data_IF_976373133976
#
_entry.id   IF_976373133976
#
_cell.length_a   1.000
_cell.length_b   1.000
_cell.length_c   1.000
_cell.angle_alpha   90.00
_cell.angle_beta   90.00
_cell.angle_gamma   90.00
#
_symmetry.space_group_name_H-M   'P 1'
#
loop_
_entity.id
_entity.type
_entity.pdbx_description
1 polymer ?
#
# COMPACT_ATOMS: atom_id res chain seq x y z
N UNK A 1 -25.41 -11.73 -12.55
CA UNK A 1 -23.65 -12.95 -13.29
C UNK A 1 -22.76 -11.48 -13.66
N UNK A 2 -23.34 -9.93 -14.05
CA UNK A 2 -22.05 -9.49 -13.89
C UNK A 2 -22.00 -8.76 -12.84
N UNK A 3 -23.03 -8.88 -11.66
CA UNK A 3 -22.34 -8.20 -10.38
C UNK A 3 -21.88 -9.39 -9.57
N UNK A 4 -22.85 -10.56 -9.77
CA UNK A 4 -21.84 -11.47 -8.81
C UNK A 4 -20.43 -12.05 -9.70
N UNK A 5 -19.83 -11.77 -10.45
CA UNK A 5 -18.55 -11.61 -11.05
C UNK A 5 -17.52 -10.49 -10.61
N UNK A 6 -18.16 -9.49 -10.32
CA UNK A 6 -17.61 -8.06 -9.90
C UNK A 6 -17.20 -8.56 -8.45
N UNK A 7 -18.47 -8.75 -7.57
CA UNK A 7 -18.52 -9.52 -6.08
C UNK A 7 -17.31 -10.67 -6.14
N UNK A 8 -17.34 -11.63 -6.82
CA UNK A 8 -16.06 -12.31 -7.10
C UNK A 8 -14.75 -11.90 -6.75
N UNK A 9 -14.74 -11.15 -7.72
CA UNK A 9 -12.79 -10.67 -7.90
C UNK A 9 -13.15 -10.01 -6.82
N UNK A 10 -13.71 -8.92 -6.43
CA UNK A 10 -13.56 -7.75 -5.00
C UNK A 10 -12.66 -8.59 -4.02
N UNK A 11 -13.98 -10.41 -3.57
CA UNK A 11 -14.14 -10.66 -2.38
C UNK A 11 -12.16 -11.66 -2.68
N UNK A 12 -11.88 -12.31 -4.04
CA UNK A 12 -10.37 -12.59 -4.04
C UNK A 12 -9.46 -11.82 -3.65
N UNK A 13 -9.59 -10.45 -4.22
CA UNK A 13 -8.13 -9.51 -3.62
C UNK A 13 -8.71 -9.02 -2.33
N UNK A 14 -9.39 -9.18 -1.96
CA UNK A 14 -9.24 -8.84 -0.53
C UNK A 14 -8.93 -9.95 0.62
N UNK A 15 -9.54 -10.84 0.27
CA UNK A 15 -9.25 -12.29 0.99
C UNK A 15 -7.56 -12.40 0.62
N UNK A 16 -7.33 -12.08 -0.98
CA UNK A 16 -5.51 -12.17 -0.69
C UNK A 16 -4.95 -11.21 -0.10
N UNK A 17 -5.25 -10.10 -0.09
CA UNK A 17 -4.26 -8.80 0.48
C UNK A 17 -4.68 -9.45 2.03
N UNK A 18 -5.44 -10.00 2.54
CA UNK A 18 -5.81 -10.11 3.88
C UNK A 18 -4.53 -11.53 4.29
N UNK A 19 -4.67 -12.64 3.44
CA UNK A 19 -3.85 -13.55 4.09
C UNK A 19 -2.28 -13.50 3.73
N UNK A 20 -1.97 -12.42 2.68
CA UNK A 20 -0.31 -12.20 2.41
C UNK A 20 -0.24 -11.19 3.42
N UNK A 21 -0.90 -10.55 4.40
CA UNK A 21 -0.43 -9.74 5.49
C UNK A 21 -0.25 -10.88 6.21
N UNK A 22 -1.21 -12.08 6.89
CA UNK A 22 -0.94 -12.79 8.13
C UNK A 22 -0.03 -13.98 7.38
N UNK A 23 0.11 -14.47 6.59
CA UNK A 23 0.84 -15.95 6.15
C UNK A 23 2.07 -15.55 5.34
N UNK A 24 2.34 -14.36 4.53
CA UNK A 24 2.97 -13.86 3.99
C UNK A 24 3.05 -14.33 2.28
N UNK A 25 4.03 -13.98 1.36
CA UNK A 25 4.21 -13.78 -0.03
C UNK A 25 3.55 -15.39 -0.34
N UNK A 26 3.90 -16.30 0.05
CA UNK A 26 3.82 -17.52 -0.21
C UNK A 26 2.10 -18.62 -0.45
N UNK A 27 1.32 -17.27 -0.16
CA UNK A 27 -0.26 -18.31 0.02
C UNK A 27 -0.73 -18.40 -1.36
N UNK A 28 -1.55 -19.68 -1.12
CA UNK A 28 -1.95 -20.41 -2.48
C UNK A 28 -3.62 -20.00 -2.71
N UNK A 29 -3.33 -19.73 -4.34
CA UNK A 29 -4.75 -19.72 -4.30
C UNK A 29 -6.11 -20.38 -4.38
N UNK A 30 -5.51 -21.77 -3.58
CA UNK A 30 -6.60 -22.84 -3.03
C UNK A 30 -6.90 -22.24 -1.86
N UNK A 31 -6.23 -21.39 -0.72
CA UNK A 31 -6.22 -20.50 0.34
C UNK A 31 -7.06 -19.44 0.02
N UNK A 32 -6.52 -18.80 -0.94
CA UNK A 32 -7.28 -17.31 -1.10
C UNK A 32 -9.26 -17.69 -1.62
N UNK A 33 -9.03 -18.81 -2.60
CA UNK A 33 -10.76 -19.07 -2.96
C UNK A 33 -11.27 -19.51 -1.95
N UNK A 34 -10.79 -20.05 -0.47
CA UNK A 34 -11.46 -20.97 0.21
C UNK A 34 -11.53 -19.80 1.05
N UNK A 35 -10.53 -19.02 1.66
CA UNK A 35 -10.82 -17.23 2.30
C UNK A 35 -12.15 -16.32 1.51
N UNK A 36 -11.84 -16.74 0.23
CA UNK A 36 -13.29 -15.57 0.09
C UNK A 36 -14.16 -15.88 -0.40
N UNK A 37 -14.78 -17.48 0.33
CA UNK A 37 -15.86 -18.49 -0.28
C UNK A 37 -16.05 -18.84 -1.80
N UNK A 38 -15.04 -18.91 -2.46
CA UNK A 38 -15.03 -19.34 -3.64
C UNK A 38 -14.53 -20.62 -4.34
N UNK A 39 -14.92 -20.87 -5.64
CA UNK A 39 -14.83 -22.04 -5.79
C UNK A 39 -12.71 -21.79 -6.41
N UNK A 40 -12.11 -22.79 -6.68
CA UNK A 40 -11.10 -22.70 -6.82
C UNK A 40 -10.86 -22.86 -8.18
N UNK A 41 -11.59 -22.58 -9.57
CA UNK A 41 -11.72 -23.02 -10.65
C UNK A 41 -12.04 -21.79 -11.33
N UNK A 42 -13.31 -20.80 -10.39
CA UNK A 42 -13.64 -19.70 -10.48
C UNK A 42 -12.45 -18.21 -9.91
N UNK A 43 -11.81 -18.52 -8.62
CA UNK A 43 -10.83 -18.12 -8.62
C UNK A 43 -9.91 -17.92 -10.03
N UNK A 44 -9.55 -18.94 -10.28
CA UNK A 44 -8.45 -19.04 -11.57
C UNK A 44 -8.57 -18.64 -12.64
N UNK A 45 -10.16 -18.79 -13.06
CA UNK A 45 -10.62 -17.65 -14.44
C UNK A 45 -10.49 -16.39 -14.25
N UNK A 46 -10.83 -16.07 -12.61
CA UNK A 46 -10.38 -14.48 -12.38
C UNK A 46 -8.76 -13.72 -12.45
N UNK A 47 -8.25 -15.03 -12.21
CA UNK A 47 -6.60 -14.76 -11.96
C UNK A 47 -6.10 -15.91 -12.51
N UNK A 48 -5.77 -16.31 -13.71
CA UNK A 48 -4.96 -17.31 -14.43
C UNK A 48 -3.59 -17.09 -13.57
N UNK A 49 -3.26 -15.78 -13.79
CA UNK A 49 -1.71 -15.66 -13.68
C UNK A 49 -1.69 -15.19 -12.31
N UNK A 50 -0.34 -15.46 -11.03
CA UNK A 50 -0.85 -14.90 -10.10
C UNK A 50 -0.16 -13.04 -9.95
N UNK A 51 0.19 -12.71 -10.72
CA UNK A 51 0.89 -11.42 -11.47
C UNK A 51 -0.43 -10.33 -11.44
N UNK A 52 -1.63 -11.25 -12.53
CA UNK A 52 -2.84 -10.45 -12.83
C UNK A 52 -3.56 -10.27 -11.04
N UNK A 53 -3.58 -11.15 -10.37
CA UNK A 53 -4.05 -11.57 -8.96
C UNK A 53 -3.67 -9.78 -7.91
N UNK A 54 -1.75 -9.62 -7.92
CA UNK A 54 -0.81 -8.93 -7.18
C UNK A 54 -1.01 -7.84 -7.97
N UNK A 55 -1.33 -7.51 -9.14
CA UNK A 55 -1.72 -6.01 -9.67
C UNK A 55 -2.81 -5.82 -9.48
N UNK A 56 -4.35 -6.77 -9.02
CA UNK A 56 -5.71 -5.70 -8.81
C UNK A 56 -5.01 -5.96 -7.05
N UNK A 57 -5.03 -6.58 -6.34
CA UNK A 57 -3.79 -5.85 -4.81
C UNK A 57 -3.27 -4.39 -4.95
N UNK A 58 -2.31 -4.65 -5.94
CA UNK A 58 -1.66 -2.90 -6.16
C UNK A 58 -2.24 -2.10 -6.42
N UNK A 59 -3.52 -2.20 -7.39
CA UNK A 59 -5.00 -1.17 -7.76
C UNK A 59 -5.31 -0.96 -6.56
N UNK A 60 -5.89 -2.31 -5.84
CA UNK A 60 -7.03 -1.56 -4.44
C UNK A 60 -5.90 -1.31 -3.48
N UNK A 61 -4.84 -1.25 -3.49
CA UNK A 61 -4.16 -0.44 -2.23
C UNK A 61 -3.98 0.92 -3.23
N UNK A 62 -3.91 1.32 -4.21
CA UNK A 62 -3.76 2.63 -4.72
C UNK A 62 -5.06 3.35 -4.83
N UNK A 63 -6.13 3.20 -4.80
CA UNK A 63 -7.69 3.43 -4.49
C UNK A 63 -7.52 3.80 -3.23
N UNK A 64 -7.26 2.90 -2.00
CA UNK A 64 -7.39 2.96 -0.42
C UNK A 64 -6.62 4.55 -0.24
N UNK A 65 -5.29 4.38 -0.98
CA UNK A 65 -4.53 5.50 -0.51
C UNK A 65 -5.36 6.68 -0.98
N UNK A 66 -5.87 6.73 -2.05
CA UNK A 66 -6.48 7.76 -3.04
C UNK A 66 -7.33 8.23 -2.35
N UNK A 67 -8.70 7.40 -1.60
CA UNK A 67 -9.34 7.82 -0.67
C UNK A 67 -9.08 8.46 0.68
N UNK A 68 -7.79 8.01 1.24
CA UNK A 68 -7.22 8.95 2.64
C UNK A 68 -6.93 9.79 1.98
N UNK A 69 -6.37 10.37 0.64
CA UNK A 69 -5.77 11.85 0.63
C UNK A 69 -6.75 12.39 0.06
N UNK A 70 -7.95 11.85 -0.36
CA UNK A 70 -8.99 12.97 -0.71
C UNK A 70 -9.88 12.91 0.36
N UNK A 71 -10.03 12.39 1.39
CA UNK A 71 -10.81 12.83 2.90
C UNK A 71 -9.86 13.72 3.79
N UNK A 72 -8.51 14.02 3.55
CA UNK A 72 -7.66 14.45 4.35
C UNK A 72 -7.03 15.98 3.85
N UNK A 73 -7.90 15.65 2.06
CA UNK A 73 -7.23 16.97 1.49
C UNK A 73 -7.70 18.41 1.78
N UNK A 74 -9.33 17.64 1.99
CA UNK A 74 -10.46 19.23 2.66
C UNK A 74 -10.13 19.59 4.17
N UNK A 75 -9.19 19.44 4.87
CA UNK A 75 -8.78 19.70 5.91
C UNK A 75 -7.32 20.36 5.99
N UNK A 76 -6.56 20.76 4.73
CA UNK A 76 -5.78 21.03 4.63
C UNK A 76 -5.79 22.69 4.76
N UNK A 77 -6.98 22.93 4.71
CA UNK A 77 -7.46 24.66 4.41
C UNK A 77 -7.14 25.16 6.17
N UNK A 78 -7.71 24.08 7.09
CA UNK A 78 -8.04 24.71 8.17
C UNK A 78 -6.62 24.54 9.20
N UNK A 79 -6.24 23.06 9.12
CA UNK A 79 -5.00 22.99 9.95
C UNK A 79 -4.34 21.62 8.67
N UNK A 80 -3.43 22.13 8.34
CA UNK A 80 -2.17 21.34 7.35
C UNK A 80 -1.46 20.44 7.99
N UNK A 81 -1.26 20.68 9.07
CA UNK A 81 -0.09 19.50 10.09
C UNK A 81 -0.72 18.77 10.62
N UNK A 82 -2.08 18.67 10.89
CA UNK A 82 -3.08 17.69 11.58
C UNK A 82 -3.56 16.73 10.11
N UNK A 83 -3.99 17.08 8.85
CA UNK A 83 -4.49 17.03 7.86
C UNK A 83 -3.50 16.11 7.25
N UNK A 84 -2.34 16.08 7.21
CA UNK A 84 -1.01 15.76 6.70
C UNK A 84 -0.50 14.83 7.68
N UNK A 85 -0.36 14.67 8.80
CA UNK A 85 -0.33 13.54 9.61
C UNK A 85 -1.31 12.40 9.87
N UNK A 86 -2.36 13.10 10.23
CA UNK A 86 -3.67 11.76 9.77
C UNK A 86 -3.86 11.16 8.28
N UNK A 87 -3.56 11.81 7.31
CA UNK A 87 -3.37 11.10 6.11
C UNK A 87 -2.46 9.96 5.93
N UNK A 88 -0.88 10.37 6.77
CA UNK A 88 0.42 9.71 6.90
C UNK A 88 -0.31 8.72 7.49
N UNK A 89 -0.37 8.52 8.42
CA UNK A 89 -0.84 7.76 9.74
C UNK A 89 -1.83 6.73 9.41
N UNK A 90 -2.90 6.56 8.14
CA UNK A 90 -3.99 5.96 7.99
C UNK A 90 -3.42 5.30 6.92
N UNK A 91 -2.81 5.83 5.92
CA UNK A 91 -2.03 5.42 4.71
C UNK A 91 -0.64 4.00 5.27
N UNK A 92 -0.40 4.51 6.49
CA UNK A 92 0.74 4.00 7.07
C UNK A 92 0.20 2.46 7.46
N UNK A 93 -1.15 2.20 8.12
CA UNK A 93 -2.14 1.09 8.54
C UNK A 93 -2.24 0.23 7.49
N UNK A 94 -2.19 0.49 5.94
CA UNK A 94 -2.44 0.03 4.92
C UNK A 94 -1.58 -1.20 4.57
N UNK A 95 -0.39 -1.54 5.36
CA UNK A 95 0.37 -2.61 5.24
C UNK A 95 0.98 -3.00 3.81
N UNK A 96 1.03 -1.40 3.21
CA UNK A 96 1.45 -1.40 2.00
C UNK A 96 2.95 -2.36 1.45
N UNK A 97 4.24 -2.22 2.42
CA UNK A 97 5.09 -3.38 2.24
C UNK A 97 4.95 -4.49 1.97
N UNK A 98 3.78 -5.30 2.34
CA UNK A 98 3.67 -6.91 2.34
C UNK A 98 3.30 -7.13 0.82
N UNK A 99 2.16 -6.02 0.21
CA UNK A 99 1.89 -5.80 -1.08
C UNK A 99 3.18 -5.93 -2.18
N UNK A 100 3.59 -4.88 -1.79
CA UNK A 100 5.21 -4.92 -2.56
C UNK A 100 6.23 -5.82 -2.16
N UNK A 101 6.53 -6.34 -1.32
CA UNK A 101 7.14 -7.94 -1.65
C UNK A 101 6.72 -8.24 -2.06
N UNK A 102 5.45 -8.62 -2.13
CA UNK A 102 4.48 -10.27 -2.55
C UNK A 102 5.05 -9.92 -4.48
N UNK A 103 4.73 -8.68 -4.90
CA UNK A 103 4.93 -8.30 -6.16
C UNK A 103 6.50 -8.18 -6.58
N UNK A 104 7.66 -8.00 -5.93
CA UNK A 104 8.98 -8.09 -6.08
C UNK A 104 9.03 -9.17 -5.89
N UNK A 105 8.48 -10.31 -4.84
CA UNK A 105 9.68 -11.31 -5.05
C UNK A 105 8.63 -12.35 -6.26
N UNK A 106 7.69 -12.39 -6.69
CA UNK A 106 6.65 -12.87 -7.85
C UNK A 106 7.62 -12.35 -9.54
N UNK A 107 8.24 -11.16 -8.87
CA UNK A 107 8.79 -10.67 -10.09
C UNK A 107 10.20 -11.52 -10.30
N UNK A 108 10.85 -11.21 -9.50
CA UNK A 108 12.22 -12.31 -9.38
C UNK A 108 12.16 -13.41 -9.51
N UNK A 109 10.70 -14.07 -9.44
CA UNK A 109 11.10 -15.52 -9.75
C UNK A 109 10.95 -16.16 -10.97
N UNK A 110 9.82 -14.71 -12.21
CA UNK A 110 9.76 -15.62 -13.22
C UNK A 110 10.45 -14.53 -14.28
N UNK A 111 11.63 -14.60 -14.08
CA UNK A 111 12.51 -13.82 -15.43
C UNK A 111 12.37 -13.60 -16.91
N UNK A 112 12.37 -14.49 -17.00
CA UNK A 112 11.38 -14.75 -18.48
C UNK A 112 10.21 -13.51 -19.12
N UNK A 113 9.39 -12.97 -17.72
CA UNK A 113 8.16 -12.44 -18.22
C UNK A 113 8.80 -11.17 -17.96
N UNK A 114 9.72 -10.90 -17.63
CA UNK A 114 10.62 -9.21 -17.17
C UNK A 114 9.63 -7.98 -17.66
N UNK A 115 9.73 -8.44 -19.12
CA UNK A 115 9.12 -6.80 -19.59
C UNK A 115 7.38 -6.60 -19.41
N UNK A 116 6.89 -7.77 -19.03
CA UNK A 116 5.04 -7.48 -18.53
C UNK A 116 4.66 -7.10 -17.72
N UNK A 117 5.79 -7.87 -16.52
CA UNK A 117 5.77 -7.94 -15.29
C UNK A 117 6.30 -6.38 -14.80
N UNK A 118 7.13 -5.97 -15.58
CA UNK A 118 7.85 -4.71 -15.41
C UNK A 118 7.15 -3.36 -15.67
N UNK A 119 6.17 -3.29 -16.88
CA UNK A 119 5.05 -2.72 -17.12
C UNK A 119 4.34 -2.52 -16.54
N UNK A 120 3.27 -3.77 -15.39
CA UNK A 120 2.54 -3.39 -14.41
C UNK A 120 2.99 -2.90 -13.53
N UNK A 121 4.23 -3.35 -12.77
CA UNK A 121 4.94 -2.57 -11.46
C UNK A 121 5.09 -0.75 -12.03
N UNK A 122 5.52 -0.44 -13.45
CA UNK A 122 5.99 0.99 -14.10
C UNK A 122 4.21 1.24 -13.71
N UNK A 123 3.61 0.88 -13.94
CA UNK A 123 1.82 1.48 -14.22
C UNK A 123 1.59 1.40 -13.04
N UNK A 124 1.61 0.94 -11.70
CA UNK A 124 1.81 1.18 -10.22
C UNK A 124 2.52 2.43 -9.64
N UNK A 125 3.18 1.97 -9.85
CA UNK A 125 4.40 3.31 -9.69
C UNK A 125 4.22 5.00 -9.68
N UNK A 126 3.74 4.61 -11.21
CA UNK A 126 3.19 5.71 -11.88
C UNK A 126 1.89 6.30 -11.11
N UNK A 127 0.86 5.51 -10.83
CA UNK A 127 -0.20 5.60 -10.19
C UNK A 127 -0.09 6.16 -8.39
N UNK A 128 0.75 5.25 -7.93
CA UNK A 128 0.73 6.13 -6.89
C UNK A 128 1.42 7.73 -6.22
N UNK A 129 2.60 7.81 -7.58
CA UNK A 129 3.19 9.28 -7.60
C UNK A 129 2.22 9.74 -7.89
N UNK A 130 1.31 9.68 -8.64
CA UNK A 130 0.37 10.53 -9.07
C UNK A 130 -0.67 10.81 -7.87
N UNK A 131 -1.01 9.82 -6.96
CA UNK A 131 -1.81 10.03 -5.70
C UNK A 131 -1.28 10.63 -4.64
N UNK A 132 0.40 10.49 -4.29
CA UNK A 132 1.32 10.90 -3.15
C UNK A 132 1.26 12.62 -3.57
N UNK A 133 1.57 12.92 -5.01
CA UNK A 133 1.46 14.50 -5.14
C UNK A 133 0.91 15.09 -4.74
N UNK A 134 -0.83 14.65 -4.84
CA UNK A 134 -1.88 15.49 -4.48
C UNK A 134 -2.04 15.44 -3.35
N UNK A 135 -1.36 14.50 -2.23
CA UNK A 135 -0.81 15.14 -0.38
C UNK A 135 -0.11 15.78 -0.85
N UNK A 136 1.31 15.50 -1.25
CA UNK A 136 2.61 16.43 -1.08
C UNK A 136 2.45 17.56 -1.12
N UNK A 137 2.40 17.71 -2.27
CA UNK A 137 1.78 19.69 -3.10
C UNK A 137 1.59 20.48 -1.54
N UNK A 138 0.47 20.16 -1.39
CA UNK A 138 -0.17 21.17 -0.19
C UNK A 138 1.20 20.96 1.19
N UNK A 139 1.27 19.51 1.28
CA UNK A 139 2.56 19.59 2.61
C UNK A 139 3.61 20.52 2.42
N UNK A 140 4.01 20.57 1.49
CA UNK A 140 5.32 20.90 0.79
C UNK A 140 5.07 22.45 0.64
N UNK A 141 4.08 22.88 0.37
CA UNK A 141 3.52 24.66 0.62
C UNK A 141 3.58 24.84 1.80
N UNK A 142 3.12 24.16 2.93
CA UNK A 142 2.78 24.15 4.09
C UNK A 142 4.04 23.72 4.89
N UNK A 143 5.46 24.19 4.56
CA UNK A 143 6.54 23.05 5.01
C UNK A 143 6.62 22.51 5.58
N UNK A 144 5.32 21.35 5.85
CA UNK A 144 5.71 20.26 6.73
C UNK A 144 6.61 19.07 6.02
N UNK A 145 7.14 19.19 4.82
CA UNK A 145 7.89 18.28 4.12
C UNK A 145 9.04 19.08 3.07
N UNK A 146 10.48 18.19 2.76
CA UNK A 146 11.06 19.42 1.79
C UNK A 146 10.23 19.37 0.44
N UNK A 147 10.71 20.39 -0.17
CA UNK A 147 10.10 20.91 -1.09
C UNK A 147 10.51 20.15 -2.67
N UNK A 148 11.82 19.11 -2.24
CA UNK A 148 12.40 18.31 -3.04
C UNK A 148 12.03 17.10 -2.93
N UNK A 149 10.89 16.71 -1.86
CA UNK A 149 10.70 14.93 -1.42
C UNK A 149 9.93 14.46 -2.66
N UNK A 150 10.75 13.51 -2.78
CA UNK A 150 10.30 12.16 -4.05
C UNK A 150 8.91 11.63 -3.58
N UNK A 151 7.95 11.55 -4.24
CA UNK A 151 6.59 10.56 -3.86
C UNK A 151 6.80 9.32 -3.47
N UNK A 152 7.45 8.39 -4.44
CA UNK A 152 8.20 6.97 -4.58
C UNK A 152 8.73 7.04 -3.47
N UNK A 153 10.13 8.14 -3.06
CA UNK A 153 10.67 7.72 -1.84
C UNK A 153 9.89 7.86 -0.38
N UNK A 154 9.10 8.91 -0.68
CA UNK A 154 8.00 8.89 0.35
C UNK A 154 7.53 7.33 1.00
N UNK A 155 6.83 6.83 -0.21
CA UNK A 155 5.84 5.69 -0.40
C UNK A 155 6.77 4.37 0.80
N UNK A 156 7.88 4.16 0.08
CA UNK A 156 8.24 3.29 -0.14
C UNK A 156 9.29 4.10 1.52
N UNK A 157 9.64 4.32 1.95
CA UNK A 157 10.04 4.86 3.26
C UNK A 157 8.82 4.46 4.35
N UNK A 158 7.56 5.35 3.87
CA UNK A 158 6.28 4.93 5.02
C UNK A 158 6.78 3.42 4.80
N UNK A 159 6.43 2.74 3.51
CA UNK A 159 6.73 0.77 3.79
C UNK A 159 7.54 0.48 5.04
N UNK A 160 8.38 1.10 4.56
CA UNK A 160 9.76 0.61 4.98
C UNK A 160 9.44 0.61 6.71
N UNK A 161 9.03 1.77 7.38
CA UNK A 161 8.93 1.85 9.15
C UNK A 161 7.25 1.38 9.46
N UNK A 162 6.51 1.19 8.53
CA UNK A 162 5.28 0.72 8.96
C UNK A 162 5.05 -1.18 8.55
N UNK A 163 6.73 -1.92 8.41
CA UNK A 163 6.14 -2.69 7.57
C UNK A 163 6.16 -4.09 9.18
N UNK A 164 4.93 -4.57 9.14
CA UNK A 164 4.40 -5.62 9.98
C UNK A 164 5.33 -6.60 10.26
N UNK A 165 5.82 -7.01 11.93
CA UNK A 165 6.44 -7.90 12.52
C UNK A 165 5.95 -9.43 11.44
N UNK A 166 6.91 -10.02 11.67
CA UNK A 166 6.57 -11.49 11.07
C UNK A 166 5.53 -12.53 12.21
N UNK A 167 4.48 -12.65 11.57
CA UNK A 167 3.15 -13.43 12.57
C UNK A 167 3.66 -14.55 13.68
N UNK A 168 3.34 -14.32 14.56
CA UNK A 168 3.81 -15.44 15.97
C UNK A 168 5.28 -15.07 16.43
N UNK A 169 5.98 -14.00 16.33
CA UNK A 169 6.82 -13.08 17.15
C UNK A 169 6.31 -12.20 18.66
N UNK A 170 6.73 -13.19 19.42
CA UNK A 170 6.23 -13.03 20.45
C UNK A 170 6.88 -11.47 20.96
N UNK A 171 6.97 -10.19 21.05
CA UNK A 171 7.42 -9.01 21.49
C UNK A 171 6.69 -8.71 22.68
N UNK A 172 7.50 -7.67 23.35
CA UNK A 172 7.01 -7.25 24.92
C UNK A 172 6.56 -5.74 24.45
N UNK A 173 6.15 -5.15 23.11
CA UNK A 173 5.98 -3.79 22.49
C UNK A 173 4.75 -4.27 22.13
N UNK A 174 3.95 -2.76 22.52
CA UNK A 174 2.67 -2.49 21.36
C UNK A 174 3.05 -2.13 20.06
N UNK A 175 2.81 -3.01 18.97
CA UNK A 175 3.34 -2.68 17.69
C UNK A 175 2.89 -1.93 16.94
N UNK A 176 1.69 -1.43 17.23
CA UNK A 176 0.71 -0.48 16.57
C UNK A 176 1.71 0.99 17.12
N UNK A 177 1.61 0.93 18.18
CA UNK A 177 1.42 2.21 19.08
C UNK A 177 3.26 2.64 18.38
N UNK A 178 4.26 1.52 18.07
CA UNK A 178 5.61 1.73 18.05
C UNK A 178 5.21 2.30 16.25
N UNK A 179 4.86 1.73 15.53
CA UNK A 179 4.60 2.01 13.99
C UNK A 179 4.12 3.63 14.29
N UNK A 180 3.07 3.85 14.94
CA UNK A 180 2.52 5.20 15.20
C UNK A 180 3.60 6.23 15.37
N UNK A 181 4.43 5.80 16.69
CA UNK A 181 5.74 6.72 17.04
C UNK A 181 7.02 6.75 15.81
N UNK A 182 6.70 5.93 15.33
CA UNK A 182 8.15 5.83 13.74
C UNK A 182 7.40 6.97 12.54
N UNK A 183 6.03 6.82 12.88
CA UNK A 183 5.45 7.66 11.44
C UNK A 183 5.79 9.20 12.28
N UNK A 184 5.84 9.00 13.51
CA UNK A 184 5.61 10.72 13.63
C UNK A 184 7.10 11.09 14.13
N UNK A 185 8.01 10.15 14.29
CA UNK A 185 9.61 10.64 14.61
C UNK A 185 9.83 10.91 12.63
N UNK A 186 9.51 10.35 11.72
CA UNK A 186 9.81 10.67 10.42
C UNK A 186 9.19 11.81 10.01
N UNK A 187 7.92 12.17 10.26
CA UNK A 187 7.63 13.39 10.19
C UNK A 187 7.49 14.34 10.74
N UNK A 188 8.29 14.32 11.95
CA UNK A 188 8.90 15.51 13.00
C UNK A 188 10.64 15.79 11.83
N UNK A 189 10.93 15.01 11.07
CA UNK A 189 12.65 14.97 11.05
C UNK A 189 12.14 15.54 9.56
N UNK A 190 11.08 15.18 8.76
CA UNK A 190 10.56 15.78 6.95
C UNK A 190 10.37 16.98 7.83
N UNK A 191 9.34 17.66 8.66
CA UNK A 191 9.01 19.14 8.42
C UNK A 191 10.17 19.90 9.34
N UNK A 192 11.22 19.62 10.14
CA UNK A 192 12.68 20.01 10.71
C UNK A 192 13.35 20.40 9.37
N UNK A 193 13.87 19.58 8.68
CA UNK A 193 14.50 19.62 7.05
C UNK A 193 14.11 21.03 6.09
N UNK A 194 12.80 20.58 5.96
CA UNK A 194 11.42 22.02 5.48
C UNK A 194 11.64 23.00 5.87
N UNK A 195 11.99 23.74 7.53
CA UNK A 195 11.88 24.89 7.99
C UNK A 195 13.56 25.12 8.03
N UNK A 196 14.76 24.09 7.99
CA UNK A 196 15.89 24.87 7.77
C UNK A 196 16.47 25.03 6.65
N UNK A 197 15.66 25.37 5.37
CA UNK A 197 15.57 25.45 3.77
C UNK A 197 15.02 26.79 3.93
#
# INVERSE_FOLDING_TARGET
MRQDAADNREAIVAAARQLLIDEGPGVSLRSIAKAASVGVATASRHFPERIELLDAIGAQAAADINEIVERHLGEFGSDARSAWRGAVHEIGNLQLAVVAQAIITDTMQNPETLSRRGQLVESRMAEIRDVYDRLLVPAKNARLCPADLDPLEFHMGLGVITRPLPAGVPVPVDVDQLAASLIDIALDGLELRAQAK
#
